data_IF_510654953675
#
_entry.id   IF_510654953675
#
_cell.length_a   1.000
_cell.length_b   1.000
_cell.length_c   1.000
_cell.angle_alpha   90.00
_cell.angle_beta   90.00
_cell.angle_gamma   90.00
#
_symmetry.space_group_name_H-M   'P 1'
#
loop_
_entity.id
_entity.type
_entity.pdbx_description
1 polymer ?
#
# COMPACT_ATOMS: atom_id res chain seq x y z
N UNK A 1 6.82 23.52 7.28
CA UNK A 1 5.95 22.01 6.96
C UNK A 1 7.05 21.27 6.13
N UNK A 2 7.27 20.16 6.86
CA UNK A 2 7.94 19.09 6.43
C UNK A 2 7.55 18.36 5.25
N UNK A 3 8.53 18.68 4.14
CA UNK A 3 8.76 18.16 2.80
C UNK A 3 8.51 16.35 2.83
N UNK A 4 7.44 15.29 2.90
CA UNK A 4 7.62 14.74 2.98
C UNK A 4 7.97 13.64 1.77
N UNK A 5 8.67 12.67 2.15
CA UNK A 5 9.71 11.86 1.34
C UNK A 5 8.85 11.01 0.56
N UNK A 6 7.99 11.30 -0.44
CA UNK A 6 7.52 9.83 -1.62
C UNK A 6 8.85 8.67 -1.80
N UNK A 7 8.69 7.68 -1.36
CA UNK A 7 9.66 6.45 -1.42
C UNK A 7 9.30 5.89 -2.23
N UNK A 8 10.28 5.95 -3.83
CA UNK A 8 10.16 4.84 -4.57
C UNK A 8 10.81 3.88 -3.94
N UNK A 9 10.16 2.87 -4.51
CA UNK A 9 10.30 1.36 -3.98
C UNK A 9 9.77 0.20 -5.04
N UNK A 10 10.69 -0.66 -5.17
CA UNK A 10 9.88 -1.71 -6.19
C UNK A 10 9.94 -2.75 -5.25
N UNK A 11 8.41 -3.56 -5.68
CA UNK A 11 8.07 -4.98 -5.20
C UNK A 11 8.08 -5.88 -6.09
N UNK A 12 8.72 -7.04 -5.62
CA UNK A 12 8.38 -7.87 -6.52
C UNK A 12 7.03 -9.00 -6.19
N UNK A 13 6.57 -9.64 -6.75
CA UNK A 13 5.16 -10.76 -6.31
C UNK A 13 5.84 -11.84 -6.45
N UNK A 14 5.90 -12.54 -5.72
CA UNK A 14 6.81 -14.01 -6.42
C UNK A 14 4.98 -14.96 -6.95
N UNK A 15 5.42 -16.10 -7.82
CA UNK A 15 4.33 -16.59 -8.13
C UNK A 15 4.51 -17.93 -7.19
N UNK A 16 2.92 -18.37 -6.85
CA UNK A 16 2.83 -19.72 -5.57
C UNK A 16 3.51 -19.23 -4.37
N UNK A 17 3.81 -17.76 -3.82
CA UNK A 17 3.24 -17.25 -2.42
C UNK A 17 2.73 -15.96 -1.89
N UNK A 18 2.76 -15.70 -0.97
CA UNK A 18 1.92 -14.74 -0.61
C UNK A 18 3.48 -13.59 -0.29
N UNK A 19 2.03 -12.24 -0.85
CA UNK A 19 3.48 -11.03 -0.34
C UNK A 19 2.42 -10.39 0.55
N UNK A 20 3.46 -10.11 1.67
CA UNK A 20 3.31 -9.24 2.83
C UNK A 20 4.28 -8.06 2.98
N UNK A 21 3.67 -6.95 3.09
CA UNK A 21 4.28 -5.66 3.62
C UNK A 21 3.69 -4.80 4.37
N UNK A 22 4.68 -3.94 5.44
CA UNK A 22 3.85 -3.20 6.61
C UNK A 22 4.49 -1.61 6.28
N UNK A 23 3.28 -1.10 6.90
CA UNK A 23 3.37 0.41 7.09
C UNK A 23 3.21 0.50 9.03
N UNK A 24 4.24 0.98 9.44
CA UNK A 24 4.10 2.17 10.54
C UNK A 24 4.34 3.13 10.88
N UNK A 25 3.41 3.77 11.76
CA UNK A 25 3.20 5.16 12.07
C UNK A 25 3.51 5.54 13.66
N UNK A 26 4.67 6.52 13.63
CA UNK A 26 5.13 6.74 15.30
C UNK A 26 4.57 8.22 14.64
N UNK A 27 4.76 8.40 16.59
CA UNK A 27 5.33 9.71 16.99
C UNK A 27 6.60 10.41 17.29
N UNK A 28 6.88 11.35 17.27
CA UNK A 28 8.01 12.12 17.28
C UNK A 28 8.89 10.94 18.64
N UNK A 29 8.15 10.82 19.66
CA UNK A 29 8.50 10.04 20.23
C UNK A 29 8.97 8.48 20.18
N UNK A 30 8.98 8.10 19.04
CA UNK A 30 8.81 6.67 18.43
C UNK A 30 8.17 5.48 19.03
N UNK A 31 6.86 6.09 19.91
CA UNK A 31 5.56 5.42 20.11
C UNK A 31 5.14 5.10 18.99
N UNK A 32 3.67 4.34 18.90
CA UNK A 32 2.78 3.85 17.99
C UNK A 32 1.50 4.97 17.80
N UNK A 33 1.39 6.03 16.91
CA UNK A 33 0.66 6.68 16.91
C UNK A 33 -0.82 5.40 16.15
N UNK A 34 -1.73 6.37 17.22
CA UNK A 34 -3.24 6.00 16.58
C UNK A 34 -3.55 5.90 14.97
N UNK A 35 -3.62 5.54 14.78
CA UNK A 35 -4.35 4.95 13.16
C UNK A 35 -5.85 5.13 13.07
N UNK A 36 -6.53 5.61 14.26
CA UNK A 36 -7.83 4.91 14.44
C UNK A 36 -8.60 5.67 12.99
N UNK A 37 -9.54 5.54 12.37
CA UNK A 37 -10.44 6.66 11.35
C UNK A 37 -9.26 6.28 9.94
N UNK A 38 -8.30 6.25 10.26
CA UNK A 38 -7.37 6.08 8.73
C UNK A 38 -7.74 4.89 8.02
N UNK A 39 -7.34 5.38 6.73
CA UNK A 39 -7.41 3.64 5.47
C UNK A 39 -6.16 4.37 4.66
N UNK A 40 -5.92 3.47 4.21
CA UNK A 40 -4.54 3.15 3.34
C UNK A 40 -5.40 2.50 1.99
N UNK A 41 -4.76 3.21 0.50
CA UNK A 41 -5.44 2.40 -0.85
C UNK A 41 -4.09 2.30 -1.63
N UNK A 42 -4.24 0.91 -2.20
CA UNK A 42 -2.98 0.51 -3.03
C UNK A 42 -3.82 0.96 -4.17
N UNK A 43 -3.36 1.33 -5.41
CA UNK A 43 -3.83 1.22 -6.49
C UNK A 43 -2.40 0.63 -7.52
N UNK A 44 -3.01 -0.07 -8.34
CA UNK A 44 -1.87 -0.70 -9.13
C UNK A 44 -2.41 -0.54 -10.80
N UNK A 45 -1.74 -0.24 -11.83
CA UNK A 45 -1.87 0.84 -13.00
C UNK A 45 -0.99 0.49 -14.28
N UNK A 46 -1.03 -0.24 -15.23
CA UNK A 46 -0.43 -0.45 -15.98
C UNK A 46 1.24 0.76 -16.55
N UNK A 47 0.61 2.37 -16.10
CA UNK A 47 1.34 3.54 -16.78
C UNK A 47 0.70 4.65 -15.75
N UNK A 48 1.45 4.66 -13.85
CA UNK A 48 0.83 5.15 -13.15
C UNK A 48 1.53 6.83 -13.78
N UNK A 49 1.02 7.57 -13.95
CA UNK A 49 -0.81 7.78 -12.93
C UNK A 49 -1.78 7.62 -14.07
N UNK A 50 -1.56 7.31 -15.41
CA UNK A 50 -2.73 7.81 -16.24
C UNK A 50 -2.67 6.20 -17.15
N UNK A 51 -2.55 5.09 -16.77
CA UNK A 51 -2.37 3.64 -17.04
C UNK A 51 -4.01 3.01 -16.64
N UNK A 52 -4.04 2.38 -17.25
CA UNK A 52 -5.49 1.49 -16.65
C UNK A 52 -5.31 0.75 -15.61
N UNK A 53 -5.85 0.78 -15.15
CA UNK A 53 -6.11 0.18 -13.48
C UNK A 53 -6.43 -1.24 -13.82
N UNK A 54 -5.52 -1.38 -12.37
CA UNK A 54 -5.64 -2.87 -13.12
C UNK A 54 -5.59 -4.11 -11.37
N UNK A 55 -5.32 -3.03 -10.47
CA UNK A 55 -6.29 -3.72 -9.13
C UNK A 55 -6.02 -2.20 -8.38
N UNK A 56 -6.85 -2.78 -7.45
CA UNK A 56 -7.01 -1.58 -6.17
C UNK A 56 -7.57 -2.42 -4.89
N UNK A 57 -6.34 -2.00 -3.99
CA UNK A 57 -6.50 -2.45 -2.38
C UNK A 57 -6.91 -1.50 -1.13
N UNK A 58 -7.68 -2.11 -0.27
CA UNK A 58 -8.39 -0.71 0.69
C UNK A 58 -7.94 -1.46 1.81
N UNK A 59 -8.49 -0.67 3.07
CA UNK A 59 -8.61 -0.75 3.61
C UNK A 59 -9.68 -1.68 4.03
N UNK A 60 -9.97 -2.69 4.20
CA UNK A 60 -11.40 -3.46 3.89
C UNK A 60 -10.69 -5.00 5.22
N UNK A 61 -9.95 -5.15 6.35
CA UNK A 61 -10.10 -6.18 7.44
C UNK A 61 -9.58 -7.41 6.24
N UNK A 62 -9.01 -7.63 4.68
CA UNK A 62 -8.71 -8.67 4.61
C UNK A 62 -7.70 -8.40 3.71
N UNK A 63 -7.39 -7.87 2.63
CA UNK A 63 -5.65 -7.51 1.96
C UNK A 63 -5.44 -6.38 2.49
N UNK A 64 -5.65 -4.60 3.46
CA UNK A 64 -5.19 -3.93 3.76
C UNK A 64 -5.66 -4.02 5.51
N UNK A 65 -5.33 -4.58 6.17
CA UNK A 65 -5.62 -4.87 7.70
C UNK A 65 -4.61 -3.54 8.62
N UNK A 66 -5.68 -2.54 9.03
CA UNK A 66 -4.93 -1.81 10.05
C UNK A 66 -5.32 -1.92 11.32
N UNK A 67 -4.48 -1.97 12.36
CA UNK A 67 -4.64 -2.55 13.48
C UNK A 67 -4.02 -0.88 14.03
N UNK A 68 -4.69 -0.05 14.02
CA UNK A 68 -5.40 1.25 14.97
C UNK A 68 -4.18 1.71 16.20
N UNK A 69 -4.22 0.88 17.29
CA UNK A 69 -3.74 0.96 18.31
C UNK A 69 -2.07 0.88 18.25
N UNK A 70 -1.81 0.12 17.32
CA UNK A 70 -0.13 -0.46 17.08
C UNK A 70 0.27 0.78 15.17
N UNK A 71 -0.69 1.25 15.33
CA UNK A 71 -0.06 2.58 13.87
C UNK A 71 0.10 1.68 12.87
N UNK A 72 -0.26 0.35 12.64
CA UNK A 72 0.24 0.06 11.45
C UNK A 72 -0.73 -0.58 10.71
N UNK A 73 -0.51 -0.39 9.28
CA UNK A 73 -1.28 -1.45 8.18
C UNK A 73 -0.58 -2.36 7.52
N UNK A 74 -0.92 -3.45 7.42
CA UNK A 74 -0.72 -4.68 6.98
C UNK A 74 -1.15 -4.97 5.66
N UNK A 75 -0.45 -4.90 4.84
CA UNK A 75 -0.92 -5.43 2.78
C UNK A 75 -0.48 -6.40 2.94
N UNK A 76 -1.94 -7.32 2.19
CA UNK A 76 -1.56 -8.68 1.93
C UNK A 76 -2.03 -8.94 0.64
N UNK A 77 -1.05 -9.97 -0.36
CA UNK A 77 -1.57 -10.12 -1.70
C UNK A 77 -1.15 -11.31 -1.52
N UNK A 78 -2.45 -12.47 -1.55
CA UNK A 78 -2.13 -13.44 -1.50
C UNK A 78 -1.63 -14.59 -3.01
N UNK A 79 -1.19 -15.84 -2.95
CA UNK A 79 -0.46 -16.70 -4.10
C UNK A 79 -1.80 -16.19 -5.34
N UNK A 80 -2.76 -16.68 -4.70
CA UNK A 80 -3.76 -16.76 -6.05
C UNK A 80 -4.00 -15.54 -6.53
N UNK A 81 -4.11 -14.49 -6.07
CA UNK A 81 -4.32 -12.99 -6.45
C UNK A 81 -3.01 -12.90 -7.06
N UNK A 82 -2.19 -13.38 -7.03
CA UNK A 82 -0.23 -12.79 -7.50
C UNK A 82 -0.71 -13.81 -9.01
N UNK A 83 -1.21 -14.80 -8.86
CA UNK A 83 -1.28 -16.14 -10.09
C UNK A 83 -2.34 -15.22 -10.71
N UNK A 84 -3.19 -14.95 -10.72
CA UNK A 84 -4.07 -14.00 -11.77
C UNK A 84 -4.07 -12.67 -12.28
N UNK A 85 -2.99 -12.26 -12.17
CA UNK A 85 -2.25 -11.10 -11.76
C UNK A 85 -1.20 -11.41 -13.59
N UNK A 86 -2.23 -11.67 -14.78
CA UNK A 86 -1.59 -11.88 -15.80
C UNK A 86 -0.75 -10.84 -16.33
N UNK A 87 -0.42 -9.94 -15.75
CA UNK A 87 1.14 -8.87 -16.13
C UNK A 87 2.29 -8.94 -15.21
N UNK A 88 3.67 -8.30 -16.37
CA UNK A 88 4.73 -9.06 -16.04
C UNK A 88 5.02 -7.44 -14.71
N UNK A 89 4.98 -6.40 -15.30
CA UNK A 89 4.68 -5.26 -14.24
C UNK A 89 4.04 -4.06 -14.27
N UNK A 90 3.51 -3.13 -13.21
CA UNK A 90 3.12 -2.63 -13.31
C UNK A 90 3.63 -1.29 -12.37
N UNK A 91 2.66 -0.25 -11.70
CA UNK A 91 2.97 0.89 -11.11
C UNK A 91 2.20 0.89 -10.62
N UNK A 92 2.42 1.03 -8.98
CA UNK A 92 1.60 1.46 -7.42
C UNK A 92 1.87 2.84 -6.74
N UNK A 93 0.58 2.88 -6.60
CA UNK A 93 0.70 3.96 -5.35
C UNK A 93 0.05 3.84 -4.36
N UNK A 94 0.79 4.35 -3.29
CA UNK A 94 0.23 3.99 -1.55
C UNK A 94 -0.57 5.41 -1.09
N UNK A 95 -1.65 6.00 -0.79
CA UNK A 95 -2.60 6.61 -0.34
C UNK A 95 -3.09 6.47 0.71
N UNK A 96 -2.91 7.26 2.18
CA UNK A 96 -3.53 7.39 3.02
C UNK A 96 -3.88 8.00 3.43
N UNK A 97 -5.38 8.21 3.54
CA UNK A 97 -6.36 9.17 4.37
C UNK A 97 -6.34 8.90 5.71
N UNK A 98 -6.36 10.16 6.17
CA UNK A 98 -6.50 10.35 7.98
C UNK A 98 -7.76 10.32 8.25
N UNK A 99 -8.73 10.26 7.41
CA UNK A 99 -10.39 10.63 7.68
C UNK A 99 -10.66 11.82 8.00
N UNK A 100 -10.08 12.64 8.00
CA UNK A 100 -10.25 14.23 7.85
C UNK A 100 -10.49 14.94 6.54
N UNK A 101 -10.59 14.08 6.10
CA UNK A 101 -10.21 14.46 4.34
C UNK A 101 -8.87 15.07 3.72
N UNK A 102 -7.96 15.14 4.14
CA UNK A 102 -7.07 15.32 4.68
C UNK A 102 -6.47 13.69 3.67
N UNK A 103 -5.89 13.67 2.76
CA UNK A 103 -5.10 12.58 1.72
C UNK A 103 -3.32 12.42 1.82
N UNK A 104 -2.45 11.91 1.91
CA UNK A 104 -1.10 11.51 1.62
C UNK A 104 -0.51 10.81 0.71
N UNK A 105 -0.16 11.00 -0.15
CA UNK A 105 1.30 9.80 -1.25
C UNK A 105 1.73 9.27 -0.09
N UNK A 106 2.15 8.00 0.31
CA UNK A 106 3.25 7.45 1.09
C UNK A 106 3.81 6.84 0.30
N UNK A 107 3.78 6.12 -0.95
CA UNK A 107 4.76 5.52 -1.98
C UNK A 107 4.35 5.69 -3.12
N UNK A 108 5.12 5.59 -4.18
CA UNK A 108 4.77 5.29 -5.77
C UNK A 108 6.17 4.05 -6.07
N UNK A 109 5.81 3.12 -6.61
CA UNK A 109 6.74 2.51 -7.26
C UNK A 109 6.35 1.80 -8.27
N UNK A 110 7.68 0.67 -8.28
CA UNK A 110 6.64 -0.60 -9.51
C UNK A 110 7.04 -1.98 -8.92
N UNK A 111 5.60 -2.82 -9.05
CA UNK A 111 5.30 -3.79 -8.83
C UNK A 111 5.59 -4.91 -10.21
N UNK A 112 6.37 -6.12 -9.69
CA UNK A 112 6.84 -6.81 -10.64
C UNK A 112 6.15 -8.44 -10.47
N UNK A 113 5.51 -8.96 -11.36
CA UNK A 113 5.06 -10.19 -10.93
C UNK A 113 6.22 -11.29 -11.64
N UNK A 114 7.18 -12.27 -11.08
CA UNK A 114 7.65 -13.26 -11.19
C UNK A 114 7.40 -14.98 -11.06
#
# INVERSE_FOLDING_TARGET
>A
MAKQQVIERDVTLLKGGDHNSTYRFKNDDQTPKDTTGWTLTRTIRKNFPNGAELDTLETDGTRIINTPGNGQFNIKITAAEIEAYGWTSAEFRDVLDYGDGTTQVLRIGRIKVV
#
